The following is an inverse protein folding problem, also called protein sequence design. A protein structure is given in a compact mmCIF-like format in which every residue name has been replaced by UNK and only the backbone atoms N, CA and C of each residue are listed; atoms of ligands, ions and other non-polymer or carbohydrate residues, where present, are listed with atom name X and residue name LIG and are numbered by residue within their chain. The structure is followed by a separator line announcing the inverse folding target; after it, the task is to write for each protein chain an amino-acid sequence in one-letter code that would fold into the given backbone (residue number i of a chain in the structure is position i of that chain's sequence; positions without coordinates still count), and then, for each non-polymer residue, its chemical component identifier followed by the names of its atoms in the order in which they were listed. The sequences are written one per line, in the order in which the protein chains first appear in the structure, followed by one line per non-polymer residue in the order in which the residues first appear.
data_IF_250270649912
#
_entry.id   IF_250270649912
#
_cell.length_a   1.000
_cell.length_b   1.000
_cell.length_c   1.000
_cell.angle_alpha   90.00
_cell.angle_beta   90.00
_cell.angle_gamma   90.00
#
_symmetry.space_group_name_H-M   'P 1'
#
loop_
_entity.id
_entity.type
_entity.pdbx_description
1 polymer ?
#
# COMPACT_ATOMS: atom_id res chain seq x y z
N UNK A 1 19.72 -12.63 23.00
CA UNK A 1 20.88 -12.13 22.44
C UNK A 1 21.15 -12.71 20.85
N UNK A 2 21.12 -14.00 20.77
CA UNK A 2 21.57 -15.00 19.63
C UNK A 2 20.52 -14.71 18.81
N UNK A 3 19.23 -14.55 18.91
CA UNK A 3 18.10 -14.71 17.83
C UNK A 3 17.98 -12.95 17.33
N UNK A 4 18.28 -12.11 18.15
CA UNK A 4 18.32 -10.62 18.24
C UNK A 4 19.19 -10.19 16.78
N UNK A 5 20.47 -10.80 16.86
CA UNK A 5 21.60 -10.91 15.56
C UNK A 5 21.17 -11.54 14.69
N UNK A 6 20.83 -12.94 14.77
CA UNK A 6 20.22 -13.58 13.57
C UNK A 6 19.41 -12.82 12.69
N UNK A 7 17.94 -12.36 13.63
CA UNK A 7 17.09 -11.40 13.29
C UNK A 7 17.16 -10.48 12.43
N UNK A 8 18.82 -9.46 12.85
CA UNK A 8 18.87 -8.37 12.33
C UNK A 8 19.66 -8.82 10.95
N UNK A 9 20.69 -9.57 11.06
CA UNK A 9 21.41 -10.05 9.67
C UNK A 9 20.42 -10.85 8.92
N UNK A 10 19.68 -11.43 9.20
CA UNK A 10 17.79 -12.02 8.39
C UNK A 10 17.31 -11.15 7.96
N UNK A 11 17.36 -9.98 8.31
CA UNK A 11 16.11 -8.87 7.88
C UNK A 11 17.03 -7.87 7.23
N UNK A 12 18.46 -7.75 6.81
CA UNK A 12 19.33 -7.12 6.17
C UNK A 12 19.51 -7.46 4.99
N UNK A 13 19.25 -9.11 5.40
CA UNK A 13 19.33 -10.06 3.79
C UNK A 13 18.16 -10.27 2.99
N UNK A 14 16.72 -9.99 3.56
CA UNK A 14 15.30 -10.18 3.06
C UNK A 14 14.84 -8.52 2.77
N UNK A 15 16.09 -7.95 2.57
CA UNK A 15 15.19 -5.87 2.17
C UNK A 15 14.92 -5.98 1.03
N UNK A 16 15.17 -6.74 0.06
CA UNK A 16 15.17 -7.03 -1.81
C UNK A 16 14.11 -7.71 -1.93
N UNK A 17 13.35 -8.43 -1.23
CA UNK A 17 12.16 -9.14 -1.42
C UNK A 17 11.00 -8.79 -0.74
N UNK A 18 9.57 -8.85 -1.36
CA UNK A 18 8.10 -8.80 -1.07
C UNK A 18 8.54 -10.05 -0.17
N UNK A 19 8.19 -9.22 1.73
CA UNK A 19 7.73 -10.29 2.18
C UNK A 19 8.75 -10.56 2.68
N UNK A 20 9.91 -9.93 3.16
CA UNK A 20 11.50 -10.56 3.71
C UNK A 20 11.36 -10.74 5.28
N UNK A 21 10.56 -9.83 6.19
CA UNK A 21 10.20 -10.05 7.36
C UNK A 21 9.83 -11.58 7.88
N UNK A 22 8.86 -12.40 6.73
CA UNK A 22 8.43 -13.50 7.02
C UNK A 22 9.42 -14.44 6.80
N UNK A 23 10.91 -14.19 6.22
CA UNK A 23 11.27 -15.45 6.02
C UNK A 23 12.69 -15.42 7.67
N UNK A 24 11.84 -14.39 8.83
CA UNK A 24 12.69 -14.73 9.86
C UNK A 24 11.56 -15.72 10.99
N UNK A 25 10.28 -15.89 10.48
CA UNK A 25 9.47 -16.83 11.28
C UNK A 25 10.20 -18.09 11.08
N UNK A 26 10.64 -19.09 10.01
CA UNK A 26 10.97 -20.22 9.83
C UNK A 26 12.31 -20.50 10.81
N UNK A 27 13.10 -19.16 10.91
CA UNK A 27 14.48 -19.13 11.49
C UNK A 27 14.17 -18.95 12.94
N UNK A 28 13.27 -17.95 13.45
CA UNK A 28 13.20 -18.18 14.90
C UNK A 28 12.56 -19.55 15.37
N UNK A 29 11.61 -20.20 14.78
CA UNK A 29 11.08 -21.80 15.21
C UNK A 29 12.14 -22.34 14.70
N UNK A 30 13.07 -22.66 14.28
CA UNK A 30 14.02 -23.30 14.27
C UNK A 30 15.15 -23.19 15.55
N UNK A 31 15.16 -22.07 16.19
CA UNK A 31 15.75 -22.12 17.16
C UNK A 31 14.94 -21.78 18.63
N UNK A 32 13.80 -22.68 18.47
CA UNK A 32 12.64 -23.26 19.63
C UNK A 32 12.51 -24.43 19.55
N UNK A 33 12.93 -25.15 18.32
CA UNK A 33 12.76 -26.36 17.97
C UNK A 33 11.56 -26.41 17.50
N UNK A 34 10.89 -25.42 17.16
CA UNK A 34 9.29 -25.50 16.53
C UNK A 34 9.84 -26.33 15.40
N UNK A 35 8.31 -26.91 15.35
CA UNK A 35 8.02 -28.21 13.63
C UNK A 35 7.97 -26.28 12.68
N UNK A 36 9.10 -26.88 11.65
CA UNK A 36 8.90 -26.22 10.62
C UNK A 36 7.23 -26.08 9.76
N UNK A 37 6.65 -27.49 9.97
CA UNK A 37 5.39 -27.37 8.96
C UNK A 37 4.28 -25.87 9.43
N UNK A 38 4.44 -25.51 10.85
CA UNK A 38 3.61 -24.63 11.34
C UNK A 38 4.31 -23.35 11.01
N UNK A 39 5.59 -23.03 10.94
CA UNK A 39 6.48 -22.06 10.67
C UNK A 39 5.89 -21.59 9.32
N UNK A 40 6.05 -22.27 8.28
CA UNK A 40 5.29 -22.65 7.30
C UNK A 40 3.82 -21.90 6.88
N UNK A 41 3.17 -22.80 7.55
CA UNK A 41 2.21 -22.27 7.90
C UNK A 41 1.63 -20.56 8.05
N UNK A 42 2.25 -20.08 9.30
CA UNK A 42 2.58 -19.03 9.78
C UNK A 42 2.85 -18.17 8.58
N UNK A 43 4.40 -18.09 7.88
CA UNK A 43 4.28 -17.68 6.54
C UNK A 43 3.58 -17.43 5.38
N UNK A 44 2.74 -18.23 5.32
CA UNK A 44 1.77 -18.05 4.07
C UNK A 44 0.93 -17.17 4.31
N UNK A 45 0.13 -17.24 5.96
CA UNK A 45 -0.86 -16.66 6.53
C UNK A 45 -0.22 -14.97 6.64
N UNK A 46 0.45 -15.04 6.60
CA UNK A 46 1.18 -13.14 6.46
C UNK A 46 1.92 -12.88 5.05
N UNK A 47 1.99 -13.68 3.86
CA UNK A 47 1.72 -13.18 2.76
C UNK A 47 0.53 -13.17 2.26
N UNK A 48 -0.42 -13.97 2.38
CA UNK A 48 -1.86 -13.63 2.00
C UNK A 48 -2.37 -12.21 2.78
N UNK A 49 -2.20 -11.90 4.03
CA UNK A 49 -2.21 -11.05 4.90
C UNK A 49 -1.77 -9.38 4.38
N UNK A 50 -0.37 -9.80 4.36
CA UNK A 50 0.65 -8.51 3.15
C UNK A 50 -0.10 -8.42 2.00
N UNK A 51 -0.78 -9.34 0.89
CA UNK A 51 -1.28 -8.74 -0.21
C UNK A 51 -2.73 -7.90 0.03
N UNK A 52 -3.73 -8.39 0.71
CA UNK A 52 -4.80 -7.74 1.44
C UNK A 52 -4.08 -5.97 1.55
N UNK A 53 -3.26 -5.86 2.81
CA UNK A 53 -3.19 -5.20 3.27
C UNK A 53 -1.90 -4.04 2.07
N UNK A 54 -1.27 -4.63 1.22
CA UNK A 54 -1.00 -3.59 -0.04
C UNK A 54 -1.98 -3.14 -0.89
N UNK A 55 -2.83 -4.00 -1.50
CA UNK A 55 -4.03 -3.99 -2.48
C UNK A 55 -5.13 -3.09 -1.69
N UNK A 56 -5.08 -2.83 -0.63
CA UNK A 56 -5.87 -1.67 0.28
C UNK A 56 -5.31 -0.37 0.75
N UNK A 57 -4.41 -0.89 0.83
CA UNK A 57 -3.04 0.60 1.33
C UNK A 57 -3.47 1.69 -0.15
N UNK A 58 -3.11 0.53 -1.36
CA UNK A 58 -2.78 0.98 -2.31
C UNK A 58 -4.15 2.09 -3.43
N UNK A 59 -5.22 1.04 -2.88
CA UNK A 59 -6.71 1.59 -3.14
C UNK A 59 -7.11 2.68 -2.23
N UNK A 60 -6.95 3.06 -1.19
CA UNK A 60 -7.20 3.75 -0.07
C UNK A 60 -5.96 5.03 -0.49
N UNK A 61 -4.64 5.22 -0.63
CA UNK A 61 -4.28 6.14 -0.91
C UNK A 61 -4.30 6.69 -2.29
N UNK A 62 -5.00 5.78 -3.63
CA UNK A 62 -5.28 6.22 -4.75
C UNK A 62 -6.54 6.67 -5.13
N UNK A 63 -7.63 5.89 -4.00
CA UNK A 63 -8.68 6.81 -4.02
C UNK A 63 -9.12 7.81 -3.63
N UNK A 64 -8.47 8.99 -2.85
CA UNK A 64 -8.43 10.35 -2.49
C UNK A 64 -7.77 11.14 -4.04
N UNK A 65 -6.89 10.13 -4.59
CA UNK A 65 -6.71 11.16 -6.02
C UNK A 65 -7.12 11.15 -7.28
N UNK A 66 -8.54 10.13 -7.19
CA UNK A 66 -9.64 10.05 -7.81
C UNK A 66 -10.66 11.13 -8.22
N UNK A 67 -11.13 11.14 -6.25
CA UNK A 67 -11.77 11.95 -5.80
C UNK A 67 -11.28 13.37 -5.83
N UNK A 68 -10.21 13.49 -5.06
CA UNK A 68 -9.80 15.33 -5.84
C UNK A 68 -9.56 15.62 -7.24
N UNK A 69 -9.21 15.03 -8.11
CA UNK A 69 -9.48 14.99 -9.86
C UNK A 69 -10.75 14.90 -9.91
N UNK A 70 -11.83 14.24 -9.64
CA UNK A 70 -13.45 14.35 -9.61
C UNK A 70 -13.56 15.91 -9.55
N UNK A 71 -13.51 16.30 -7.95
CA UNK A 71 -13.83 17.39 -7.40
C UNK A 71 -13.59 18.59 -8.15
N UNK A 72 -11.87 18.79 -8.18
CA UNK A 72 -11.12 19.60 -9.34
C UNK A 72 -11.66 19.89 -10.66
N UNK A 73 -12.26 18.66 -11.64
CA UNK A 73 -12.75 18.71 -13.11
C UNK A 73 -14.16 19.45 -12.72
N UNK A 74 -15.12 18.83 -11.60
CA UNK A 74 -15.97 20.24 -11.70
C UNK A 74 -15.71 21.32 -11.10
N UNK A 75 -15.45 21.57 -10.32
CA UNK A 75 -15.18 23.63 -10.56
C UNK A 75 -14.35 24.31 -11.36
N UNK A 76 -13.41 23.06 -12.37
CA UNK A 76 -13.18 23.99 -13.50
C UNK A 76 -14.38 23.81 -14.62
N UNK A 77 -15.00 23.01 -14.69
CA UNK A 77 -16.59 23.22 -15.39
C UNK A 77 -17.33 24.27 -15.29
N UNK A 78 -18.08 24.06 -13.98
CA UNK A 78 -18.50 25.59 -13.06
C UNK A 78 -17.60 27.06 -13.58
N UNK A 79 -16.26 27.18 -13.13
CA UNK A 79 -15.49 28.20 -14.25
C UNK A 79 -16.11 28.85 -15.10
N UNK A 80 -15.58 27.09 -16.10
CA UNK A 80 -15.66 27.68 -17.98
C UNK A 80 -16.67 28.08 -18.18
N UNK A 81 -17.92 27.50 -17.80
CA UNK A 81 -19.52 27.67 -17.77
C UNK A 81 -19.48 29.04 -17.56
N UNK A 82 -19.64 29.86 -16.43
CA UNK A 82 -20.25 30.78 -15.71
C UNK A 82 -18.91 31.88 -16.59
N UNK A 83 -17.67 31.40 -17.12
CA UNK A 83 -17.01 32.56 -18.42
C UNK A 83 -17.14 32.79 -19.70
N UNK A 84 -18.26 31.47 -19.76
CA UNK A 84 -19.03 31.72 -21.05
C UNK A 84 -20.45 32.11 -21.17
N UNK A 85 -21.21 31.84 -20.47
CA UNK A 85 -22.39 33.02 -20.00
C UNK A 85 -21.98 34.48 -19.87
N UNK A 86 -20.83 34.80 -19.49
CA UNK A 86 -20.65 36.60 -19.25
C UNK A 86 -20.06 36.95 -20.66
N UNK A 87 -19.18 35.93 -21.56
CA UNK A 87 -18.65 36.32 -22.62
C UNK A 87 -19.78 36.86 -23.79
N UNK A 88 -20.84 35.37 -23.35
CA UNK A 88 -22.56 35.93 -24.73
C UNK A 88 -22.88 37.35 -24.02
N UNK A 89 -22.90 37.04 -22.61
CA UNK A 89 -24.07 38.02 -22.86
C UNK A 89 -23.33 39.87 -23.00
N UNK A 90 -22.05 39.73 -23.30
CA UNK A 90 -21.12 40.83 -23.66
C UNK A 90 -20.97 41.19 -25.11
N UNK A 91 -21.48 40.05 -26.09
CA UNK A 91 -21.56 39.95 -27.71
C UNK A 91 -23.30 40.17 -27.61
N UNK A 92 -24.31 40.01 -27.11
CA UNK A 92 -25.52 40.11 -27.02
C UNK A 92 -25.35 42.07 -27.00
N UNK A 93 -24.91 42.74 -26.76
CA UNK A 93 -25.15 44.52 -26.45
C UNK A 93 -24.59 44.80 -27.30
#
# INVERSE_FOLDING_TARGET
MLLSILSAIGACGASGVAGGSLLLVPMACALFGINNDIAMQVVGVGFIIGVVQDSAETALNSSTDVLFTAAADIASRKNKEQSQDDLQMQQEI
#
